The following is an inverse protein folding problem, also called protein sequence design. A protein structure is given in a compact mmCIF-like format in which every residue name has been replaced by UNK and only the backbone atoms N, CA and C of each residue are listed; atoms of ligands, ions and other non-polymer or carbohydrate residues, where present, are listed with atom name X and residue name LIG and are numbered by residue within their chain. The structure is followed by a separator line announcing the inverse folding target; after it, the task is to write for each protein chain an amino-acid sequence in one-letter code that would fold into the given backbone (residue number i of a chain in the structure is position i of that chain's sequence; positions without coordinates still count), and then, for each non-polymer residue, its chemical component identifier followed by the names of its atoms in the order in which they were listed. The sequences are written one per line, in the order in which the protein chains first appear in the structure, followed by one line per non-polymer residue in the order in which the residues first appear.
data_IF_512095563619
#
_entry.id   IF_512095563619
#
_cell.length_a   1.000
_cell.length_b   1.000
_cell.length_c   1.000
_cell.angle_alpha   90.00
_cell.angle_beta   90.00
_cell.angle_gamma   90.00
#
_symmetry.space_group_name_H-M   'P 1'
#
loop_
_entity.id
_entity.type
_entity.pdbx_description
1 polymer ?
#
# COMPACT_ATOMS: atom_id res chain seq x y z
N UNK A 1 -15.97 -6.99 7.38
CA UNK A 1 -14.66 -6.38 6.32
C UNK A 1 -13.95 -7.27 5.85
N UNK A 2 -13.31 -8.03 4.90
CA UNK A 2 -12.57 -8.55 4.12
C UNK A 2 -10.82 -7.98 4.30
N UNK A 3 -10.44 -9.17 4.66
CA UNK A 3 -8.72 -8.91 5.81
C UNK A 3 -7.88 -9.74 4.63
N UNK A 4 -6.72 -9.51 4.12
CA UNK A 4 -5.70 -10.29 3.77
C UNK A 4 -4.79 -10.36 4.72
N UNK A 5 -4.07 -11.88 4.65
CA UNK A 5 -3.19 -11.96 6.16
C UNK A 5 -1.69 -12.65 4.90
N UNK A 6 -0.89 -11.17 4.94
CA UNK A 6 0.76 -12.13 4.49
C UNK A 6 1.83 -12.41 5.72
N UNK A 7 2.07 -13.24 5.92
CA UNK A 7 3.08 -14.04 6.74
C UNK A 7 4.33 -14.15 6.42
N UNK A 8 5.75 -13.28 7.10
CA UNK A 8 7.09 -13.37 6.61
C UNK A 8 7.31 -12.26 5.99
N UNK A 9 7.12 -10.93 6.40
CA UNK A 9 6.77 -9.99 5.66
C UNK A 9 8.56 -9.19 5.68
N UNK A 10 9.26 -9.04 4.93
CA UNK A 10 10.20 -8.09 4.94
C UNK A 10 10.30 -6.79 4.51
N UNK A 11 9.44 -6.68 3.41
CA UNK A 11 9.68 -5.27 3.21
C UNK A 11 8.01 -3.89 2.65
N UNK A 12 7.98 -3.35 2.77
CA UNK A 12 6.71 -3.04 2.39
C UNK A 12 7.25 -1.83 2.03
N UNK A 13 6.61 -1.09 0.33
CA UNK A 13 6.81 0.21 0.22
C UNK A 13 5.69 0.53 -0.21
N UNK A 14 5.46 2.06 -0.08
CA UNK A 14 4.40 2.38 -0.38
C UNK A 14 4.87 3.37 -1.75
N UNK A 15 4.33 3.50 -2.83
CA UNK A 15 4.46 4.73 -3.72
C UNK A 15 2.98 5.52 -4.43
N UNK A 16 3.09 7.00 -4.22
CA UNK A 16 1.89 7.48 -4.64
C UNK A 16 1.98 8.16 -6.21
N UNK A 17 1.66 8.36 -6.99
CA UNK A 17 1.57 8.50 -7.84
C UNK A 17 0.40 9.52 -8.77
N UNK A 18 0.43 11.01 -8.55
CA UNK A 18 -0.34 12.04 -9.16
C UNK A 18 -0.42 12.36 -10.69
N UNK A 19 0.41 11.96 -11.44
CA UNK A 19 0.34 11.96 -12.82
C UNK A 19 -0.78 11.85 -13.85
N UNK A 20 -1.84 11.38 -13.71
CA UNK A 20 -2.81 11.05 -14.21
C UNK A 20 -3.56 12.32 -14.10
N UNK A 21 -4.59 12.17 -15.22
CA UNK A 21 -5.20 13.83 -15.29
C UNK A 21 -6.59 13.63 -14.25
N UNK A 22 -7.17 12.76 -14.21
CA UNK A 22 -8.27 12.89 -13.64
C UNK A 22 -8.35 11.76 -12.22
N UNK A 23 -7.25 11.19 -11.56
CA UNK A 23 -6.97 10.69 -10.31
C UNK A 23 -5.60 10.27 -10.03
N UNK A 24 -5.64 9.80 -8.65
CA UNK A 24 -4.35 9.23 -8.05
C UNK A 24 -4.36 7.69 -7.96
N UNK A 25 -3.19 7.61 -7.89
CA UNK A 25 -2.64 6.03 -7.36
C UNK A 25 -1.98 5.71 -6.57
N UNK A 26 -2.40 5.02 -5.50
CA UNK A 26 -1.61 4.79 -4.40
C UNK A 26 -0.85 3.00 -4.23
N UNK A 27 0.30 2.94 -4.68
CA UNK A 27 0.40 1.48 -4.64
C UNK A 27 1.29 0.90 -3.49
N UNK A 28 0.77 -0.69 -2.69
CA UNK A 28 1.68 -0.85 -2.00
C UNK A 28 1.98 -2.22 -2.10
N UNK A 29 3.35 -2.05 -2.43
CA UNK A 29 4.46 -3.68 -2.48
C UNK A 29 4.95 -3.83 -1.27
N UNK A 30 4.41 -5.66 -1.30
CA UNK A 30 4.62 -6.23 0.02
C UNK A 30 5.43 -7.12 -0.57
N UNK A 31 6.95 -7.31 0.37
CA UNK A 31 7.60 -8.44 -0.47
C UNK A 31 8.12 -9.20 0.60
N UNK A 32 7.87 -10.39 0.84
CA UNK A 32 8.00 -11.42 2.05
C UNK A 32 9.74 -12.30 1.75
N UNK A 33 10.07 -12.70 3.10
CA UNK A 33 11.03 -13.66 3.10
C UNK A 33 11.64 -14.64 2.04
N UNK A 34 10.75 -14.96 1.64
CA UNK A 34 10.81 -15.85 0.24
C UNK A 34 10.64 -15.20 -1.41
N UNK A 35 10.66 -13.74 -1.20
CA UNK A 35 11.04 -12.94 -2.17
C UNK A 35 9.80 -13.19 -3.23
N UNK A 36 8.80 -13.62 -2.83
CA UNK A 36 7.20 -13.00 -3.25
C UNK A 36 6.89 -11.80 -2.88
N UNK A 37 6.86 -11.60 -3.86
CA UNK A 37 6.32 -9.59 -4.17
C UNK A 37 4.63 -9.65 -4.11
N UNK A 38 3.59 -9.03 -3.48
CA UNK A 38 2.30 -8.96 -3.43
C UNK A 38 1.88 -7.44 -3.87
N UNK A 39 1.27 -6.85 -4.92
CA UNK A 39 1.04 -5.57 -4.92
C UNK A 39 -0.62 -5.44 -4.63
N UNK A 40 -0.73 -4.13 -4.02
CA UNK A 40 -2.25 -3.53 -3.76
C UNK A 40 -2.19 -2.33 -4.86
N UNK A 41 -3.18 -1.90 -5.21
CA UNK A 41 -3.62 -0.37 -6.03
C UNK A 41 -4.32 0.21 -5.92
N UNK A 42 -4.50 1.10 -5.65
CA UNK A 42 -5.71 1.99 -4.98
C UNK A 42 -6.11 3.07 -5.85
N UNK A 43 -7.10 3.60 -5.77
CA UNK A 43 -7.25 5.06 -6.83
C UNK A 43 -7.85 6.23 -5.69
N UNK A 44 -7.64 7.31 -5.60
CA UNK A 44 -7.87 8.37 -5.21
C UNK A 44 -8.27 9.40 -6.35
N UNK A 45 -8.93 9.89 -5.46
CA UNK A 45 -9.30 11.41 -6.28
C UNK A 45 -8.31 12.50 -6.90
N UNK A 46 -8.15 12.33 -8.06
CA UNK A 46 -6.83 13.67 -8.36
C UNK A 46 -6.48 14.77 -7.29
N UNK A 47 -5.19 14.87 -6.96
CA UNK A 47 -4.56 15.95 -6.12
C UNK A 47 -5.35 15.51 -4.75
N UNK A 48 -5.67 14.51 -4.51
CA UNK A 48 -6.28 14.06 -3.28
C UNK A 48 -5.18 13.45 -2.49
N UNK A 49 -4.62 13.16 -1.62
CA UNK A 49 -3.48 12.75 -1.08
C UNK A 49 -3.68 11.87 0.39
N UNK A 50 -4.22 10.66 -0.09
CA UNK A 50 -4.83 9.65 1.53
C UNK A 50 -3.70 10.28 2.46
N UNK A 51 -4.37 10.28 3.55
CA UNK A 51 -3.91 9.68 5.02
C UNK A 51 -3.42 8.69 5.42
N UNK A 52 -1.80 8.55 5.46
CA UNK A 52 -1.23 7.05 5.81
C UNK A 52 -0.82 7.03 7.59
N UNK A 53 -1.62 5.96 7.25
CA UNK A 53 -1.81 6.29 9.13
C UNK A 53 -0.75 4.83 9.59
N UNK A 54 0.00 4.69 10.31
CA UNK A 54 0.72 3.26 10.59
C UNK A 54 0.22 3.26 12.53
N UNK A 55 -0.17 2.51 12.64
CA UNK A 55 -0.49 1.85 14.17
C UNK A 55 0.20 1.13 14.69
N UNK A 56 1.19 0.55 16.06
CA UNK A 56 1.61 -0.32 16.35
C UNK A 56 0.67 -0.61 17.94
N UNK A 57 0.86 -1.65 17.38
CA UNK A 57 0.40 -2.26 18.78
C UNK A 57 1.01 -2.79 19.76
N UNK A 58 1.23 -2.46 20.27
CA UNK A 58 2.74 -3.07 21.67
C UNK A 58 2.26 -4.14 22.62
N UNK A 59 2.60 -5.25 22.26
CA UNK A 59 1.92 -6.22 23.36
C UNK A 59 3.38 -6.46 24.21
#
# INVERSE_FOLDING_TARGET
MNGLRIHGVENIKVKQDNSFDSFATVTVTVTDKDNKSFELQLFTEKDFVPNLEVEQDDQ
#
